data_IF_740425170495
#
_entry.id   IF_740425170495
#
_cell.length_a   1.000
_cell.length_b   1.000
_cell.length_c   1.000
_cell.angle_alpha   90.00
_cell.angle_beta   90.00
_cell.angle_gamma   90.00
#
_symmetry.space_group_name_H-M   'P 1'
#
loop_
_entity.id
_entity.type
_entity.pdbx_description
1 polymer ?
#
# COMPACT_ATOMS: atom_id res chain seq x y z
N UNK A 1 24.25 -11.32 43.42
CA UNK A 1 25.67 -10.74 42.32
C UNK A 1 25.11 -10.57 40.91
N UNK A 2 25.11 -12.13 40.12
CA UNK A 2 24.34 -12.46 39.22
C UNK A 2 23.70 -12.11 38.61
N UNK A 3 22.54 -11.88 39.43
CA UNK A 3 20.90 -11.37 38.99
C UNK A 3 20.79 -10.09 38.42
N UNK A 4 21.90 -9.14 39.22
CA UNK A 4 21.40 -7.86 39.17
C UNK A 4 22.75 -7.21 37.85
N UNK A 5 23.37 -8.23 37.36
CA UNK A 5 24.07 -7.84 36.12
C UNK A 5 23.59 -8.31 35.29
N UNK A 6 22.57 -9.81 34.97
CA UNK A 6 21.59 -9.97 34.17
C UNK A 6 20.79 -8.57 33.56
N UNK A 7 20.34 -8.26 34.60
CA UNK A 7 19.17 -7.04 34.54
C UNK A 7 19.94 -5.42 33.81
N UNK A 8 20.89 -4.89 34.34
CA UNK A 8 21.99 -4.10 34.12
C UNK A 8 22.05 -4.17 32.19
N UNK A 9 22.19 -5.70 32.29
CA UNK A 9 22.84 -5.72 30.49
C UNK A 9 21.07 -5.76 30.01
N UNK A 10 20.61 -6.64 30.40
CA UNK A 10 19.19 -6.41 29.37
C UNK A 10 18.64 -4.86 29.60
N UNK A 11 18.75 -3.84 30.59
CA UNK A 11 18.42 -2.68 30.49
C UNK A 11 19.06 -2.15 29.31
N UNK A 12 20.24 -1.96 29.22
CA UNK A 12 21.47 -1.55 28.08
C UNK A 12 21.42 -2.25 26.63
N UNK A 13 20.83 -3.17 26.62
CA UNK A 13 20.59 -4.07 25.15
C UNK A 13 19.23 -3.44 24.55
N UNK A 14 18.22 -2.90 25.94
CA UNK A 14 16.69 -2.27 25.52
C UNK A 14 16.80 -0.78 25.16
N UNK A 15 17.64 -0.25 26.39
CA UNK A 15 17.68 1.26 25.84
C UNK A 15 18.52 0.72 24.29
N UNK A 16 19.40 0.32 24.02
CA UNK A 16 20.45 0.60 22.57
C UNK A 16 19.22 0.35 21.23
N UNK A 17 18.30 -0.55 21.80
CA UNK A 17 17.43 -0.76 20.63
C UNK A 17 16.41 -0.08 20.47
N UNK A 18 15.98 1.09 21.64
CA UNK A 18 15.45 2.09 21.31
C UNK A 18 16.09 3.29 20.68
N UNK A 19 17.23 3.29 21.18
CA UNK A 19 18.19 4.48 20.48
C UNK A 19 18.69 4.19 18.95
N UNK A 20 18.56 2.63 18.51
CA UNK A 20 18.66 2.34 16.94
C UNK A 20 17.40 2.75 16.42
N UNK A 21 16.23 2.61 17.27
CA UNK A 21 15.36 2.89 16.28
C UNK A 21 14.69 4.30 16.31
N UNK A 22 14.63 4.96 17.39
CA UNK A 22 14.54 6.61 17.40
C UNK A 22 15.46 7.12 16.33
N UNK A 23 16.99 6.90 16.11
CA UNK A 23 17.37 7.26 15.65
C UNK A 23 17.38 6.76 13.90
N UNK A 24 17.19 5.45 13.67
CA UNK A 24 16.42 5.80 12.82
C UNK A 24 15.27 6.24 11.76
N UNK A 25 14.53 6.08 12.73
CA UNK A 25 13.06 7.00 12.25
C UNK A 25 13.99 8.78 12.07
N UNK A 26 14.26 9.28 12.83
CA UNK A 26 14.95 10.66 12.52
C UNK A 26 15.91 10.53 11.36
N UNK A 27 16.71 9.84 10.99
CA UNK A 27 17.57 9.75 10.33
C UNK A 27 16.84 9.91 8.79
N UNK A 28 15.98 9.00 8.85
CA UNK A 28 15.13 8.45 7.66
C UNK A 28 14.63 10.06 7.67
N UNK A 29 13.56 10.67 8.20
CA UNK A 29 12.63 11.58 7.93
C UNK A 29 13.79 12.88 7.84
N UNK A 30 14.49 13.11 8.42
CA UNK A 30 15.91 14.32 7.80
C UNK A 30 16.42 13.35 6.73
N UNK A 31 16.87 13.01 6.15
CA UNK A 31 16.96 12.61 4.94
C UNK A 31 16.21 12.68 3.16
N UNK A 32 14.56 12.30 3.55
CA UNK A 32 13.63 12.71 3.07
C UNK A 32 13.38 14.07 2.66
N UNK A 33 13.49 14.66 4.06
CA UNK A 33 13.23 16.10 3.96
C UNK A 33 14.14 16.62 3.43
N UNK A 34 15.45 16.68 3.23
CA UNK A 34 16.66 17.32 2.74
C UNK A 34 17.05 16.90 1.27
N UNK A 35 17.17 15.76 0.84
CA UNK A 35 17.42 15.13 -0.31
C UNK A 35 16.07 14.57 -1.34
N UNK A 36 15.06 13.67 -0.71
CA UNK A 36 14.33 13.05 -1.43
C UNK A 36 13.10 14.22 -2.11
N UNK A 37 12.73 15.17 -1.28
CA UNK A 37 11.51 16.21 -1.38
C UNK A 37 12.05 17.36 -2.41
N UNK A 38 13.44 18.27 -1.88
CA UNK A 38 13.92 19.09 -2.80
C UNK A 38 14.21 18.03 -4.37
N UNK A 39 14.32 17.37 -4.32
CA UNK A 39 14.55 16.44 -5.54
C UNK A 39 13.40 16.20 -6.65
N UNK A 40 12.67 15.59 -5.80
CA UNK A 40 10.75 15.58 -6.27
C UNK A 40 10.59 17.05 -6.62
N UNK A 41 10.63 18.25 -5.73
CA UNK A 41 10.17 19.30 -6.45
C UNK A 41 10.78 20.14 -7.56
N UNK A 42 12.24 19.61 -7.38
CA UNK A 42 12.42 19.86 -8.92
C UNK A 42 12.20 18.95 -10.37
N UNK A 43 12.25 17.87 -10.22
CA UNK A 43 11.42 16.41 -10.85
C UNK A 43 10.22 17.32 -11.66
N UNK A 44 9.41 17.19 -10.59
CA UNK A 44 7.62 16.74 -10.59
C UNK A 44 6.99 17.90 -9.74
N UNK A 45 6.87 19.00 -9.55
CA UNK A 45 6.36 20.01 -8.59
C UNK A 45 5.18 19.30 -7.72
N UNK A 46 4.34 19.14 -9.39
CA UNK A 46 2.66 18.73 -8.68
C UNK A 46 2.79 17.23 -8.01
N UNK A 47 3.92 16.33 -7.98
CA UNK A 47 3.66 15.08 -6.71
C UNK A 47 4.42 15.42 -5.89
N UNK A 48 5.52 16.17 -5.78
CA UNK A 48 6.24 17.00 -4.35
C UNK A 48 5.12 17.86 -3.60
N UNK A 49 4.18 18.60 -4.07
CA UNK A 49 3.26 19.05 -3.46
C UNK A 49 1.83 18.00 -2.67
N UNK A 50 1.46 17.11 -3.37
CA UNK A 50 0.70 16.53 -2.58
C UNK A 50 1.42 15.47 -1.82
N UNK A 51 2.55 14.50 -2.13
CA UNK A 51 3.56 14.13 -1.49
C UNK A 51 4.16 15.12 0.23
N UNK A 52 4.07 15.67 0.49
CA UNK A 52 4.21 17.53 1.45
C UNK A 52 2.83 17.18 1.60
N UNK A 53 1.80 17.48 1.55
CA UNK A 53 0.20 17.63 1.82
C UNK A 53 0.03 15.84 2.45
N UNK A 54 0.44 15.01 2.40
CA UNK A 54 0.26 13.97 2.32
C UNK A 54 1.65 13.47 4.32
N UNK A 55 0.51 12.27 4.39
CA UNK A 55 1.40 11.92 5.56
C UNK A 55 2.56 10.79 4.83
N UNK A 56 2.78 11.07 3.97
CA UNK A 56 3.64 9.59 3.07
C UNK A 56 5.47 10.06 4.01
N UNK A 57 6.07 11.01 4.20
CA UNK A 57 6.58 10.73 4.88
C UNK A 57 7.59 10.32 5.69
N UNK A 58 5.83 10.57 6.35
CA UNK A 58 6.03 10.20 8.00
C UNK A 58 5.43 8.28 8.05
N UNK A 59 4.87 8.28 7.53
CA UNK A 59 4.86 6.38 7.21
C UNK A 59 5.92 6.03 6.61
N UNK A 60 6.36 6.34 6.12
CA UNK A 60 8.10 5.72 5.40
C UNK A 60 9.29 5.68 6.37
N UNK A 61 8.95 6.71 7.59
CA UNK A 61 10.02 7.04 8.55
C UNK A 61 9.91 6.18 9.83
N UNK A 62 8.52 5.63 10.20
CA UNK A 62 7.80 4.83 10.75
C UNK A 62 7.79 3.30 10.30
N UNK A 63 8.19 3.42 9.10
CA UNK A 63 8.57 1.81 8.71
C UNK A 63 10.00 1.42 8.88
N UNK A 64 10.80 2.38 8.09
CA UNK A 64 12.06 1.98 8.29
C UNK A 64 12.65 2.02 10.06
N UNK A 65 11.89 2.79 11.36
CA UNK A 65 11.87 2.34 12.41
C UNK A 65 11.57 1.05 12.97
N UNK A 66 10.21 0.61 12.30
CA UNK A 66 9.87 -0.60 12.69
C UNK A 66 10.93 -1.47 12.07
N UNK A 67 10.95 -1.82 10.57
CA UNK A 67 12.15 -2.62 10.53
C UNK A 67 13.86 -2.61 11.19
N UNK A 68 13.99 -1.38 11.50
CA UNK A 68 14.77 -1.59 12.69
C UNK A 68 14.89 -1.71 13.95
N UNK A 69 13.55 -1.70 14.11
CA UNK A 69 12.93 -2.02 15.69
C UNK A 69 13.42 -4.16 15.41
N UNK A 70 12.57 -4.46 15.03
CA UNK A 70 12.50 -6.18 14.53
C UNK A 70 13.89 -6.12 14.40
N UNK A 71 14.94 -5.91 13.79
CA UNK A 71 16.39 -6.49 13.54
C UNK A 71 17.34 -6.23 14.31
N UNK A 72 17.03 -5.02 15.60
CA UNK A 72 17.75 -4.70 16.08
C UNK A 72 17.20 -5.51 17.48
N UNK A 73 15.81 -6.07 18.03
CA UNK A 73 15.52 -7.12 18.56
C UNK A 73 15.80 -8.25 18.94
N UNK A 74 15.95 -8.39 17.60
CA UNK A 74 16.03 -9.94 16.99
C UNK A 74 17.75 -9.88 17.65
N UNK A 75 18.54 -9.47 17.35
CA UNK A 75 20.58 -9.60 17.48
C UNK A 75 20.10 -9.32 18.95
N UNK A 76 19.70 -8.52 19.30
CA UNK A 76 20.51 -7.87 20.83
C UNK A 76 19.33 -8.25 21.72
N UNK A 77 18.65 -8.95 21.61
CA UNK A 77 17.63 -9.79 22.64
C UNK A 77 17.39 -11.44 22.27
N UNK A 78 18.48 -11.53 21.86
CA UNK A 78 18.54 -13.13 21.87
C UNK A 78 18.48 -14.00 22.97
N UNK A 79 19.15 -13.85 24.17
CA UNK A 79 19.10 -14.20 25.22
C UNK A 79 18.11 -14.95 26.31
N UNK A 80 16.80 -13.72 25.75
CA UNK A 80 15.39 -13.41 26.48
C UNK A 80 14.40 -14.11 25.46
N UNK A 81 13.98 -15.51 24.78
CA UNK A 81 13.15 -15.96 23.89
C UNK A 81 11.96 -15.67 23.67
N UNK A 82 11.18 -15.77 24.76
CA UNK A 82 9.85 -15.29 25.18
C UNK A 82 9.60 -13.93 24.44
N UNK A 83 10.11 -12.88 25.40
CA UNK A 83 10.24 -11.64 25.33
C UNK A 83 10.53 -11.06 24.03
N UNK A 84 11.09 -11.87 23.29
CA UNK A 84 12.30 -11.46 21.80
C UNK A 84 10.56 -12.16 20.86
N UNK A 85 10.03 -13.17 21.26
CA UNK A 85 8.82 -13.53 19.94
C UNK A 85 7.59 -12.85 20.46
N UNK A 86 7.36 -12.40 21.78
CA UNK A 86 6.56 -11.32 21.54
C UNK A 86 6.43 -10.02 21.02
N UNK A 87 7.43 -9.33 21.16
CA UNK A 87 8.03 -8.32 20.44
C UNK A 87 8.12 -8.47 18.79
N UNK A 88 8.59 -9.53 18.71
CA UNK A 88 8.49 -9.78 17.09
C UNK A 88 7.02 -10.09 16.84
N UNK A 89 6.08 -10.67 17.33
CA UNK A 89 4.81 -10.43 16.62
C UNK A 89 4.47 -9.07 16.50
N UNK A 90 4.72 -8.33 17.75
CA UNK A 90 4.01 -6.91 18.29
C UNK A 90 4.67 -6.04 16.45
N UNK A 91 6.19 -6.30 16.51
CA UNK A 91 6.84 -5.34 15.58
C UNK A 91 6.10 -5.93 13.91
N UNK A 92 5.80 -7.09 13.48
CA UNK A 92 5.50 -7.60 12.53
C UNK A 92 4.03 -7.20 12.08
N UNK A 93 3.39 -7.58 12.91
CA UNK A 93 1.86 -6.78 12.97
C UNK A 93 2.03 -5.41 13.07
N UNK A 94 2.69 -4.48 13.53
CA UNK A 94 2.59 -2.94 13.56
C UNK A 94 3.18 -2.46 11.70
N UNK A 95 4.48 -3.51 11.58
CA UNK A 95 4.62 -3.19 10.31
C UNK A 95 3.42 -3.39 9.30
N UNK A 96 3.43 -4.50 9.30
CA UNK A 96 1.97 -4.75 8.29
C UNK A 96 0.56 -3.52 8.34
N UNK A 97 0.87 -3.55 9.44
CA UNK A 97 -0.36 -1.82 9.42
C UNK A 97 0.14 -0.65 9.14
N UNK A 98 1.66 0.02 9.33
CA UNK A 98 2.26 1.13 8.56
C UNK A 98 2.16 0.43 6.76
N UNK A 99 2.85 -0.20 6.55
CA UNK A 99 2.78 -0.89 4.90
C UNK A 99 1.57 -0.40 4.61
N UNK A 100 -0.24 -0.98 4.78
CA UNK A 100 -0.96 -1.04 4.54
C UNK A 100 -1.95 0.48 4.69
N UNK A 101 -1.10 1.44 5.61
CA UNK A 101 -1.88 3.19 5.22
C UNK A 101 -1.00 3.52 4.60
N UNK A 102 0.39 3.14 4.84
CA UNK A 102 1.22 3.73 3.46
C UNK A 102 0.98 3.86 2.38
N UNK A 103 0.30 2.60 1.66
CA UNK A 103 -0.12 2.38 0.69
C UNK A 103 -1.23 2.33 0.67
N UNK A 104 -1.87 2.54 1.13
CA UNK A 104 -3.26 3.23 0.79
C UNK A 104 -3.33 4.66 0.70
N UNK A 105 -2.57 5.46 1.96
CA UNK A 105 -1.70 6.66 1.47
C UNK A 105 -1.73 7.08 0.03
N UNK A 106 -0.54 6.45 -0.37
CA UNK A 106 0.06 6.19 -2.34
C UNK A 106 -1.11 6.29 -2.77
N UNK A 107 -2.09 5.63 -2.51
CA UNK A 107 -3.00 5.68 -3.54
C UNK A 107 -3.91 7.06 -3.73
N UNK A 108 -4.04 7.44 -2.51
CA UNK A 108 -5.02 8.88 -2.57
C UNK A 108 -4.20 9.93 -3.21
N UNK A 109 -2.66 9.74 -2.57
CA UNK A 109 -1.99 10.75 -3.45
C UNK A 109 -2.03 10.57 -5.05
N UNK A 110 -1.70 9.07 -5.31
CA UNK A 110 -1.71 9.27 -7.35
C UNK A 110 -3.41 9.61 -7.67
N UNK A 111 -4.51 9.52 -6.90
CA UNK A 111 -5.44 9.77 -7.10
C UNK A 111 -5.67 11.42 -7.08
N UNK A 112 -5.16 12.34 -5.88
CA UNK A 112 -5.13 13.88 -5.56
C UNK A 112 -4.50 14.48 -6.96
N UNK A 113 -3.37 13.67 -7.48
CA UNK A 113 -2.57 13.74 -8.66
C UNK A 113 -3.70 13.74 -9.81
N UNK A 114 -3.98 13.02 -10.33
CA UNK A 114 -4.83 12.39 -11.37
C UNK A 114 -6.14 13.36 -11.23
N UNK A 115 -7.35 13.92 -10.38
CA UNK A 115 -7.80 14.78 -10.19
C UNK A 115 -7.25 16.62 -10.78
N UNK A 116 -5.96 16.21 -11.01
CA UNK A 116 -5.77 17.92 -11.41
C UNK A 116 -5.68 17.79 -12.92
N UNK A 117 -5.57 16.61 -13.28
CA UNK A 117 -5.75 16.53 -14.79
C UNK A 117 -7.04 16.96 -15.28
N UNK A 118 -6.60 17.30 -16.86
CA UNK A 118 -8.39 17.73 -17.71
C UNK A 118 -9.26 16.89 -18.06
N UNK A 119 -8.43 15.13 -17.81
CA UNK A 119 -9.45 13.88 -18.15
C UNK A 119 -9.98 13.47 -16.92
N UNK A 120 -9.80 13.85 -15.95
CA UNK A 120 -10.39 13.68 -14.47
C UNK A 120 -11.87 13.89 -14.59
N UNK A 121 -12.28 14.89 -15.66
CA UNK A 121 -13.61 15.29 -15.61
C UNK A 121 -14.73 14.46 -16.52
N UNK A 122 -13.56 13.65 -17.17
CA UNK A 122 -14.58 12.75 -18.08
C UNK A 122 -14.88 11.19 -17.28
N UNK A 123 -13.64 10.57 -16.44
CA UNK A 123 -13.88 9.31 -16.23
C UNK A 123 -13.16 9.51 -14.16
N UNK A 124 -14.34 9.51 -13.37
CA UNK A 124 -14.10 9.71 -11.97
C UNK A 124 -13.70 8.71 -11.44
N UNK A 125 -12.58 8.42 -11.22
CA UNK A 125 -11.75 7.45 -10.51
C UNK A 125 -11.84 6.85 -8.92
N UNK A 126 -12.35 8.13 -8.68
CA UNK A 126 -12.61 8.16 -6.92
C UNK A 126 -13.34 6.92 -6.05
N UNK A 127 -14.25 6.21 -6.57
CA UNK A 127 -15.06 4.97 -6.37
C UNK A 127 -14.05 3.65 -6.76
N UNK A 128 -13.34 3.79 -7.99
CA UNK A 128 -12.37 2.77 -7.96
C UNK A 128 -11.07 3.06 -6.67
N UNK A 129 -10.29 4.17 -6.89
CA UNK A 129 -9.15 4.51 -5.67
C UNK A 129 -10.08 3.39 -4.19
N UNK A 130 -11.06 3.58 -4.08
CA UNK A 130 -11.76 3.72 -2.89
C UNK A 130 -11.73 1.98 -2.60
N UNK A 131 -12.16 1.42 -3.20
CA UNK A 131 -12.29 -0.08 -3.73
C UNK A 131 -10.73 -0.82 -3.60
N UNK A 132 -10.05 -0.20 -4.24
CA UNK A 132 -8.74 -0.47 -4.35
C UNK A 132 -8.04 -0.40 -2.79
N UNK A 133 -8.51 0.57 -1.86
CA UNK A 133 -7.88 1.09 -0.52
C UNK A 133 -8.84 0.09 0.06
N UNK A 134 -10.10 0.12 0.38
CA UNK A 134 -10.61 -1.73 1.08
C UNK A 134 -9.88 -2.63 1.14
N UNK A 135 -9.53 -2.76 -0.18
CA UNK A 135 -9.07 -4.26 -0.40
C UNK A 135 -7.71 -4.13 0.06
N UNK A 136 -6.89 -3.45 -0.17
CA UNK A 136 -5.64 -2.98 0.89
C UNK A 136 -5.66 -3.34 2.38
N UNK A 137 -6.81 -2.38 3.46
CA UNK A 137 -6.83 -2.59 4.35
C UNK A 137 -7.40 -3.86 4.59
N UNK A 138 -8.52 -4.30 3.89
CA UNK A 138 -9.00 -6.02 4.01
C UNK A 138 -7.62 -7.29 4.33
N UNK A 139 -6.90 -6.84 3.01
CA UNK A 139 -5.58 -7.59 3.22
C UNK A 139 -4.76 -7.38 4.44
N UNK A 140 -4.62 -5.94 4.63
CA UNK A 140 -3.69 -5.76 6.26
C UNK A 140 -4.24 -6.48 7.43
N UNK A 141 -5.33 -6.08 7.52
CA UNK A 141 -6.45 -6.94 8.64
C UNK A 141 -6.06 -8.38 8.53
N UNK A 142 -6.18 -9.49 7.49
CA UNK A 142 -6.04 -10.19 7.56
C UNK A 142 -4.60 -11.06 7.98
N UNK A 143 -3.40 -10.33 7.50
CA UNK A 143 -2.48 -10.57 7.82
C UNK A 143 -2.06 -10.13 9.34
N UNK A 144 -2.41 -9.59 9.60
CA UNK A 144 -2.49 -8.89 11.08
C UNK A 144 -2.61 -10.03 12.10
N UNK A 145 -4.27 -10.57 11.78
CA UNK A 145 -4.95 -11.69 12.19
C UNK A 145 -4.38 -12.67 11.86
N UNK A 146 -3.55 -13.25 10.50
CA UNK A 146 -2.56 -14.57 10.38
C UNK A 146 -1.45 -14.30 11.28
N UNK A 147 -1.00 -13.39 11.51
CA UNK A 147 0.73 -13.30 12.24
C UNK A 147 0.24 -13.49 14.00
N UNK A 148 -1.42 -12.90 14.64
CA UNK A 148 -1.47 -13.02 16.05
C UNK A 148 -1.57 -14.56 16.23
N UNK A 149 -2.21 -15.40 15.06
CA UNK A 149 -2.33 -16.96 15.34
C UNK A 149 -1.27 -17.87 14.75
N UNK A 150 -0.09 -16.86 14.97
CA UNK A 150 1.47 -17.77 14.55
C UNK A 150 1.34 -18.40 12.64
N UNK A 151 0.42 -18.07 11.69
CA UNK A 151 0.22 -18.56 10.71
C UNK A 151 1.73 -18.46 9.64
N UNK A 152 2.88 -19.05 9.49
CA UNK A 152 4.05 -18.73 8.75
C UNK A 152 3.77 -17.83 7.95
N UNK A 153 4.05 -16.42 7.15
CA UNK A 153 3.36 -15.53 6.21
C UNK A 153 3.70 -16.45 4.76
N UNK A 154 4.46 -17.44 4.75
CA UNK A 154 4.38 -18.07 3.53
C UNK A 154 3.03 -18.38 3.29
N UNK A 155 1.89 -19.05 4.42
CA UNK A 155 0.54 -19.76 4.36
C UNK A 155 -0.19 -18.82 3.79
N UNK A 156 -0.34 -17.44 4.57
CA UNK A 156 -0.92 -16.25 4.55
C UNK A 156 -0.62 -15.57 3.05
N UNK A 157 0.24 -15.33 2.73
CA UNK A 157 0.56 -15.08 0.68
C UNK A 157 0.41 -16.20 0.09
N UNK A 158 -0.07 -17.55 0.48
CA UNK A 158 -0.69 -18.15 -0.25
C UNK A 158 -2.15 -18.32 -0.60
N UNK A 159 -2.80 -18.26 0.54
CA UNK A 159 -3.75 -18.14 0.71
C UNK A 159 -4.39 -16.79 -0.22
N UNK A 160 -3.79 -15.85 0.32
CA UNK A 160 -3.88 -14.29 -0.26
C UNK A 160 -3.74 -14.96 -2.02
N UNK A 161 -3.05 -15.26 -2.42
CA UNK A 161 -2.60 -15.34 -4.06
C UNK A 161 -3.70 -16.38 -4.57
N UNK A 162 -4.60 -17.23 -3.49
CA UNK A 162 -5.28 -17.85 -4.04
C UNK A 162 -6.51 -17.28 -4.55
N UNK A 163 -6.78 -16.57 -3.00
CA UNK A 163 -8.19 -15.17 -3.19
C UNK A 163 -8.12 -14.23 -4.56
N UNK A 164 -7.00 -13.65 -4.87
CA UNK A 164 -6.78 -12.81 -5.72
C UNK A 164 -6.84 -13.40 -6.92
N UNK A 165 -6.34 -15.19 -7.42
CA UNK A 165 -6.48 -15.06 -8.27
C UNK A 165 -7.83 -15.94 -9.35
N UNK A 166 -8.79 -16.27 -7.94
CA UNK A 166 -10.33 -16.69 -7.77
C UNK A 166 -10.51 -14.65 -7.78
N UNK A 167 -10.90 -14.14 -7.25
CA UNK A 167 -11.34 -12.78 -8.36
C UNK A 167 -10.55 -12.42 -8.96
N UNK A 168 -9.43 -12.59 -9.65
CA UNK A 168 -9.73 -11.54 -11.51
C UNK A 168 -10.17 -12.79 -11.89
N UNK A 169 -10.33 -13.96 -11.82
CA UNK A 169 -11.13 -14.74 -12.83
C UNK A 169 -12.49 -14.07 -13.02
N UNK A 170 -13.17 -13.89 -11.78
CA UNK A 170 -14.74 -13.37 -11.37
C UNK A 170 -14.67 -11.97 -11.97
N UNK A 171 -13.37 -11.18 -11.94
CA UNK A 171 -13.31 -9.67 -12.88
C UNK A 171 -13.11 -10.14 -14.06
N UNK A 172 -12.52 -10.81 -14.79
CA UNK A 172 -12.29 -10.94 -16.36
C UNK A 172 -13.11 -9.94 -17.25
N UNK A 173 -14.15 -10.58 -17.12
CA UNK A 173 -14.77 -9.83 -17.79
C UNK A 173 -15.45 -8.49 -18.00
N UNK A 174 -15.92 -7.81 -16.26
CA UNK A 174 -15.56 -6.76 -16.57
C UNK A 174 -14.46 -5.86 -16.84
N UNK A 175 -13.35 -6.28 -16.54
CA UNK A 175 -12.13 -5.52 -16.84
C UNK A 175 -11.96 -5.51 -18.53
N UNK A 176 -12.39 -6.53 -18.95
CA UNK A 176 -12.21 -6.99 -20.60
C UNK A 176 -13.41 -6.06 -21.14
N UNK A 177 -14.37 -5.46 -20.50
CA UNK A 177 -15.37 -4.76 -20.93
C UNK A 177 -15.20 -3.36 -21.07
N UNK A 178 -14.76 -2.95 -19.87
CA UNK A 178 -13.87 -1.58 -19.51
C UNK A 178 -13.28 -1.30 -20.19
N UNK A 179 -11.80 -2.07 -20.68
CA UNK A 179 -10.57 -1.51 -21.89
C UNK A 179 -11.17 -1.56 -22.95
N UNK A 180 -12.33 -2.43 -23.14
CA UNK A 180 -12.66 -2.48 -24.97
C UNK A 180 -13.53 -0.99 -24.86
N UNK A 181 -14.01 -0.95 -23.78
CA UNK A 181 -14.97 0.72 -23.92
C UNK A 181 -13.96 1.61 -23.88
N UNK A 182 -12.92 1.82 -23.04
CA UNK A 182 -11.38 2.84 -23.28
C UNK A 182 -11.36 2.85 -25.00
N UNK A 183 -10.85 1.53 -25.25
CA UNK A 183 -9.97 1.72 -26.70
C UNK A 183 -10.94 2.07 -27.85
N UNK A 184 -12.70 1.43 -27.59
CA UNK A 184 -13.60 2.06 -28.56
C UNK A 184 -13.56 3.56 -28.62
N UNK A 185 -13.40 4.54 -27.27
CA UNK A 185 -13.51 5.81 -26.99
C UNK A 185 -12.55 6.46 -27.33
N UNK A 186 -11.36 5.90 -27.12
CA UNK A 186 -10.03 6.67 -27.52
C UNK A 186 -9.86 6.83 -28.76
N UNK A 187 -9.83 5.77 -29.53
CA UNK A 187 -9.71 5.53 -31.29
C UNK A 187 -11.12 6.02 -31.91
N UNK A 188 -11.71 6.61 -31.46
CA UNK A 188 -13.37 7.11 -32.07
C UNK A 188 -13.76 6.08 -33.06
N UNK A 189 -13.92 4.86 -32.52
CA UNK A 189 -14.46 3.51 -33.73
C UNK A 189 -15.89 3.62 -33.10
N UNK A 190 -16.45 4.25 -32.35
CA UNK A 190 -17.64 4.26 -32.02
C UNK A 190 -17.86 5.61 -31.66
N UNK A 191 -19.31 6.37 -32.01
CA UNK A 191 -19.74 7.71 -31.03
C UNK A 191 -21.16 7.63 -31.31
N UNK A 192 -21.51 7.86 -30.32
CA UNK A 192 -23.21 8.23 -29.84
C UNK A 192 -24.02 8.95 -31.14
N UNK A 193 -24.82 8.17 -31.73
CA UNK A 193 -25.06 8.70 -32.99
C UNK A 193 -25.31 8.01 -34.50
N UNK A 194 -23.99 6.80 -34.21
CA UNK A 194 -23.41 6.00 -35.07
C UNK A 194 -24.43 5.07 -35.81
N UNK A 195 -24.81 4.26 -36.48
CA UNK A 195 -25.54 3.39 -36.90
C UNK A 195 -24.98 1.85 -36.90
N UNK A 196 -25.12 0.82 -36.15
CA UNK A 196 -23.91 0.26 -35.58
C UNK A 196 -25.05 -1.44 -35.82
N UNK A 197 -23.88 -2.49 -36.24
CA UNK A 197 -24.56 -3.39 -37.23
C UNK A 197 -23.95 -4.66 -36.61
N UNK A 198 -24.06 -5.46 -35.18
CA UNK A 198 -23.68 -6.57 -34.58
C UNK A 198 -24.18 -7.55 -34.81
N UNK A 199 -23.66 -8.45 -36.25
CA UNK A 199 -24.74 -10.15 -36.39
C UNK A 199 -24.83 -11.19 -35.69
N UNK A 200 -23.79 -10.97 -34.48
CA UNK A 200 -23.59 -11.84 -33.51
C UNK A 200 -24.88 -12.25 -32.79
N UNK A 201 -25.34 -10.67 -32.34
CA UNK A 201 -26.18 -10.40 -31.19
C UNK A 201 -27.55 -9.83 -31.68
N UNK A 202 -27.62 -10.55 -33.12
CA UNK A 202 -28.91 -9.71 -33.98
C UNK A 202 -29.52 -8.48 -33.62
N UNK A 203 -27.87 -7.11 -32.97
CA UNK A 203 -28.48 -5.98 -32.55
C UNK A 203 -28.35 -4.78 -34.07
N UNK A 204 -28.88 -4.48 -34.21
CA UNK A 204 -28.80 -3.49 -35.40
C UNK A 204 -29.36 -2.16 -34.94
N UNK A 205 -28.78 -1.08 -34.97
CA UNK A 205 -29.12 0.42 -34.75
C UNK A 205 -28.78 1.55 -34.25
N UNK A 206 -28.98 2.67 -33.59
CA UNK A 206 -28.05 3.37 -33.36
C UNK A 206 -27.45 3.97 -32.19
N UNK A 207 -26.29 4.34 -31.77
CA UNK A 207 -25.75 4.25 -30.39
C UNK A 207 -26.40 5.66 -29.49
N UNK A 208 -26.99 5.12 -28.75
CA UNK A 208 -27.65 5.84 -27.78
C UNK A 208 -26.86 6.46 -26.93
N UNK A 209 -25.90 5.27 -26.31
CA UNK A 209 -25.04 5.77 -24.66
C UNK A 209 -24.20 4.75 -24.98
N UNK A 210 -22.69 4.54 -24.54
CA UNK A 210 -21.83 4.17 -23.93
C UNK A 210 -21.22 4.46 -22.83
N UNK A 211 -21.79 2.56 -22.13
CA UNK A 211 -21.53 2.54 -20.80
C UNK A 211 -20.20 1.68 -20.47
N UNK A 212 -18.94 2.31 -19.78
CA UNK A 212 -18.00 2.20 -19.15
C UNK A 212 -17.87 1.13 -18.16
#
# INVERSE_FOLDING_TARGET
>A
MEENVGMFDALIRFGAVALLTVGAYWLTRLLLARFALPLLRRSQPKWAAAVERSRLSMLTALLVAVITLGLAASVLTSSYPQITNVLRILDVAVGIGVLTVMLATSVSVALSIYEQMPLAKDVPLRGFAQLVQGGLFLIGALMIVATFLGVPAIYSFTALAAIFAALGFVFQDPIMGFVAGIQLAANKMVAIGDWIEVPQYCANGAVTEILM
#
